data_IF_140933332807
#
_entry.id   IF_140933332807
#
_cell.length_a   1.000
_cell.length_b   1.000
_cell.length_c   1.000
_cell.angle_alpha   90.00
_cell.angle_beta   90.00
_cell.angle_gamma   90.00
#
_symmetry.space_group_name_H-M   'P 1'
#
loop_
_entity.id
_entity.type
_entity.pdbx_description
1 polymer ?
#
# COMPACT_ATOMS: atom_id res chain seq x y z
N UNK A 1 -1.45 9.03 2.36
CA UNK A 1 -0.53 8.95 3.88
C UNK A 1 0.28 7.62 4.48
N UNK A 2 1.25 7.44 4.16
CA UNK A 2 1.90 6.26 4.31
C UNK A 2 2.38 6.16 6.06
N UNK A 3 2.22 5.42 6.56
CA UNK A 3 2.01 4.28 7.58
C UNK A 3 3.14 4.82 8.39
N UNK A 4 3.13 4.91 9.86
CA UNK A 4 4.24 4.96 10.73
C UNK A 4 5.04 4.07 11.37
N UNK A 5 5.98 4.04 10.08
CA UNK A 5 7.47 3.04 9.82
C UNK A 5 7.27 1.56 10.57
N UNK A 6 5.89 1.02 9.86
CA UNK A 6 5.52 0.02 10.43
C UNK A 6 4.69 -0.88 9.67
N UNK A 7 5.16 -1.70 8.96
CA UNK A 7 4.89 -2.37 7.83
C UNK A 7 4.45 -4.25 7.71
N UNK A 8 3.91 -4.12 6.95
CA UNK A 8 3.77 -5.90 6.94
C UNK A 8 3.51 -6.89 5.86
N UNK A 9 4.28 -8.17 5.43
CA UNK A 9 4.01 -8.79 4.54
C UNK A 9 4.28 -9.99 4.71
N UNK A 10 3.36 -10.93 3.65
CA UNK A 10 3.32 -12.43 4.14
C UNK A 10 3.20 -12.99 2.51
N UNK A 11 3.96 -14.48 2.46
CA UNK A 11 4.70 -15.30 1.61
C UNK A 11 4.92 -16.34 2.41
N UNK A 12 4.85 -18.11 1.72
CA UNK A 12 4.71 -18.97 1.70
C UNK A 12 4.97 -19.46 3.26
N UNK A 13 3.89 -19.14 3.91
CA UNK A 13 4.17 -19.45 5.27
C UNK A 13 5.16 -18.49 6.53
N UNK A 14 5.58 -17.62 5.62
CA UNK A 14 6.05 -16.35 6.57
C UNK A 14 5.26 -15.33 7.16
N UNK A 15 5.55 -14.43 8.25
CA UNK A 15 5.02 -12.97 8.56
C UNK A 15 6.15 -12.55 8.32
N UNK A 16 6.22 -10.91 7.23
CA UNK A 16 7.77 -10.29 7.72
C UNK A 16 6.96 -9.10 8.09
N UNK A 17 7.61 -8.67 8.91
CA UNK A 17 7.42 -6.95 9.88
C UNK A 17 8.59 -5.83 9.86
N UNK A 18 8.37 -5.10 9.58
CA UNK A 18 9.60 -3.68 9.52
C UNK A 18 9.23 -3.01 10.58
N UNK A 19 9.93 -2.51 11.02
CA UNK A 19 10.35 -1.70 12.44
C UNK A 19 11.18 -0.72 11.88
N UNK A 20 11.23 0.39 10.92
CA UNK A 20 11.80 1.32 10.63
C UNK A 20 12.48 0.76 9.63
N UNK A 21 14.28 0.64 9.59
CA UNK A 21 15.00 -0.08 8.99
C UNK A 21 15.16 -1.46 9.47
N UNK A 22 14.60 -2.13 10.63
CA UNK A 22 14.60 -3.34 11.37
C UNK A 22 13.56 -3.78 10.32
N UNK A 23 13.70 -5.71 9.83
CA UNK A 23 13.26 -6.45 9.58
C UNK A 23 13.56 -7.43 10.40
N UNK A 24 11.79 -7.80 10.75
CA UNK A 24 11.58 -9.43 11.74
C UNK A 24 10.95 -10.15 10.78
N UNK A 25 11.73 -11.44 10.54
CA UNK A 25 10.63 -12.94 9.58
C UNK A 25 10.51 -13.34 10.91
N UNK A 26 8.99 -13.30 11.02
CA UNK A 26 8.10 -14.63 12.01
C UNK A 26 7.86 -15.55 11.07
N UNK A 27 7.56 -17.25 11.54
CA UNK A 27 7.21 -18.21 11.54
C UNK A 27 5.68 -18.10 11.11
N UNK A 28 4.74 -18.27 10.58
CA UNK A 28 3.25 -18.44 9.98
C UNK A 28 2.82 -19.55 11.09
N UNK A 29 1.25 -19.74 11.19
CA UNK A 29 1.07 -21.38 12.02
C UNK A 29 1.63 -22.46 11.19
N UNK A 30 1.71 -22.39 9.65
CA UNK A 30 2.04 -23.75 8.66
C UNK A 30 3.77 -23.77 8.30
N UNK A 31 4.42 -22.69 9.29
CA UNK A 31 5.76 -22.43 8.76
C UNK A 31 6.64 -23.56 9.39
N UNK A 32 7.41 -24.23 8.27
CA UNK A 32 8.67 -25.16 9.04
C UNK A 32 9.63 -24.73 9.90
N UNK A 33 10.18 -23.65 9.75
CA UNK A 33 11.09 -22.92 10.75
C UNK A 33 10.00 -22.38 11.92
N UNK A 34 10.80 -22.10 12.73
CA UNK A 34 10.21 -21.62 14.16
C UNK A 34 10.82 -20.51 14.95
N UNK A 35 11.53 -20.41 14.29
CA UNK A 35 12.96 -18.98 14.75
C UNK A 35 12.57 -17.80 13.92
N UNK A 36 12.61 -16.69 14.86
CA UNK A 36 12.80 -15.43 14.53
C UNK A 36 14.18 -14.87 14.25
N UNK A 37 14.27 -14.48 12.93
CA UNK A 37 15.35 -14.26 11.97
C UNK A 37 14.88 -11.96 12.57
N UNK A 38 16.19 -11.89 12.41
CA UNK A 38 16.54 -9.98 12.69
C UNK A 38 17.38 -9.64 11.88
N UNK A 39 17.23 -8.67 10.69
CA UNK A 39 18.09 -7.93 9.65
C UNK A 39 17.69 -6.39 9.94
N UNK A 40 19.20 -5.80 9.47
CA UNK A 40 18.79 -4.42 9.27
C UNK A 40 19.13 -4.06 7.96
N UNK A 41 17.91 -3.49 7.29
CA UNK A 41 18.21 -3.14 5.48
C UNK A 41 18.76 -1.55 5.57
N UNK A 42 18.52 -1.03 3.81
CA UNK A 42 19.00 0.19 3.80
C UNK A 42 20.75 0.14 3.80
N UNK A 43 21.56 -0.28 4.38
CA UNK A 43 22.93 -0.55 4.76
C UNK A 43 23.68 -0.45 3.20
N UNK A 44 24.41 0.88 2.79
CA UNK A 44 25.16 0.17 1.63
C UNK A 44 24.10 0.39 -0.01
N UNK A 45 22.83 0.59 0.36
CA UNK A 45 21.82 0.71 -0.30
C UNK A 45 21.95 2.15 -1.05
N UNK A 46 23.13 3.05 -0.44
CA UNK A 46 23.66 4.62 -1.26
C UNK A 46 24.10 4.28 -1.72
N UNK A 47 25.21 3.03 -2.12
CA UNK A 47 26.15 2.98 -2.93
C UNK A 47 25.93 2.81 -4.26
N UNK A 48 25.54 2.76 -5.18
CA UNK A 48 24.82 2.33 -6.81
C UNK A 48 24.60 3.99 -7.19
N UNK A 49 25.99 4.76 -7.43
CA UNK A 49 25.80 5.74 -7.57
C UNK A 49 25.59 5.98 -9.26
N UNK A 50 24.23 6.41 -9.66
CA UNK A 50 24.04 7.18 -11.07
C UNK A 50 24.76 8.58 -11.41
N UNK A 51 25.62 8.44 -11.97
CA UNK A 51 25.91 9.88 -12.82
C UNK A 51 25.09 10.70 -13.13
N UNK A 52 24.20 11.39 -13.36
CA UNK A 52 23.36 12.39 -13.04
C UNK A 52 24.26 13.75 -13.87
N UNK A 53 24.29 13.58 -15.46
CA UNK A 53 24.88 14.92 -15.83
C UNK A 53 23.54 15.96 -15.75
N UNK A 54 23.84 16.21 -14.79
CA UNK A 54 23.56 18.06 -14.75
C UNK A 54 24.05 18.78 -15.73
N UNK A 55 23.93 19.25 -16.92
CA UNK A 55 23.59 20.25 -17.41
C UNK A 55 23.18 21.42 -16.91
N UNK A 56 23.55 22.29 -15.73
CA UNK A 56 23.75 23.64 -15.33
C UNK A 56 24.46 24.41 -14.54
N UNK A 57 25.73 24.40 -14.91
CA UNK A 57 26.31 25.09 -14.06
C UNK A 57 25.58 26.84 -13.85
N UNK A 58 24.94 27.57 -12.51
CA UNK A 58 25.57 28.35 -12.01
C UNK A 58 24.82 28.79 -11.35
N UNK A 59 25.04 28.44 -9.43
CA UNK A 59 25.35 29.17 -8.24
C UNK A 59 25.54 28.69 -7.38
N UNK A 60 26.80 28.70 -6.87
CA UNK A 60 27.16 28.13 -5.76
C UNK A 60 26.63 28.78 -4.06
N UNK A 61 25.53 27.99 -3.80
CA UNK A 61 25.17 28.27 -2.31
C UNK A 61 26.38 27.22 -1.55
N UNK A 62 26.75 28.24 -0.12
CA UNK A 62 27.37 27.36 0.55
C UNK A 62 26.66 25.92 1.00
N UNK A 63 27.24 24.94 1.25
CA UNK A 63 26.66 23.24 1.24
C UNK A 63 26.57 23.25 2.70
N UNK A 64 25.23 23.41 3.14
CA UNK A 64 25.22 22.75 4.54
C UNK A 64 25.17 21.53 4.02
N UNK A 65 26.19 20.47 5.40
CA UNK A 65 25.96 18.87 4.89
C UNK A 65 24.93 18.49 4.75
N UNK A 66 24.21 17.44 3.31
CA UNK A 66 23.09 17.31 2.96
C UNK A 66 22.66 16.29 4.23
N UNK A 67 21.86 16.72 4.63
CA UNK A 67 20.99 15.83 5.81
C UNK A 67 21.02 14.34 5.31
N UNK A 68 21.41 13.36 5.95
CA UNK A 68 21.96 11.91 5.81
C UNK A 68 19.51 11.51 5.56
N UNK A 69 20.18 10.53 4.41
CA UNK A 69 18.99 10.61 3.62
C UNK A 69 18.45 9.98 4.75
N UNK A 70 16.32 10.29 4.24
CA UNK A 70 15.73 9.81 5.65
C UNK A 70 15.19 8.21 5.43
N UNK A 71 15.76 7.50 4.18
CA UNK A 71 15.75 6.23 4.42
C UNK A 71 14.22 5.77 4.12
N UNK A 72 13.44 6.46 4.46
CA UNK A 72 11.50 6.41 4.82
C UNK A 72 10.88 5.15 3.61
N UNK A 73 10.34 4.09 4.42
CA UNK A 73 10.21 2.96 3.66
C UNK A 73 8.75 3.81 3.53
N UNK A 74 8.47 2.87 2.40
CA UNK A 74 6.74 3.32 2.06
C UNK A 74 5.54 2.52 1.67
N UNK A 75 6.45 1.44 1.14
CA UNK A 75 5.91 -0.13 0.83
C UNK A 75 6.72 -1.09 1.01
N UNK A 76 6.26 -2.30 1.14
CA UNK A 76 7.06 -3.67 1.09
C UNK A 76 5.85 -4.34 0.73
N UNK A 77 7.07 -5.41 0.07
CA UNK A 77 5.68 -5.98 -0.84
C UNK A 77 7.13 -7.63 -0.54
N UNK A 78 6.62 -8.70 -0.35
CA UNK A 78 7.04 -10.01 -0.24
C UNK A 78 6.15 -11.06 -1.32
N UNK A 79 7.15 -11.92 -2.20
CA UNK A 79 6.97 -12.88 -2.85
C UNK A 79 7.80 -14.35 -2.96
N UNK A 80 7.31 -15.38 -3.24
CA UNK A 80 8.75 -16.13 -4.05
C UNK A 80 8.69 -16.64 -5.26
N UNK A 81 9.41 -16.37 -5.91
CA UNK A 81 9.67 -16.80 -7.47
C UNK A 81 9.28 -18.19 -7.75
N UNK A 82 8.58 -18.47 -8.65
CA UNK A 82 8.68 -19.64 -9.02
C UNK A 82 9.82 -20.66 -9.49
N UNK A 83 9.71 -21.97 -8.63
CA UNK A 83 10.82 -22.32 -8.59
C UNK A 83 12.03 -21.90 -8.20
N UNK A 84 11.96 -20.70 -7.05
CA UNK A 84 13.00 -20.40 -6.35
C UNK A 84 12.92 -20.72 -5.25
N UNK A 85 14.12 -20.98 -4.10
CA UNK A 85 13.77 -21.60 -2.85
C UNK A 85 13.90 -20.10 -1.85
N UNK A 86 13.94 -19.09 -2.67
CA UNK A 86 14.42 -17.86 -2.04
C UNK A 86 13.20 -17.17 -2.07
N UNK A 87 12.73 -15.94 -1.33
CA UNK A 87 11.74 -15.60 -0.77
C UNK A 87 12.27 -13.79 -1.65
N UNK A 88 12.13 -12.99 -2.54
CA UNK A 88 12.15 -11.61 -2.91
C UNK A 88 11.68 -10.43 -1.84
N UNK A 89 11.71 -9.69 -1.15
CA UNK A 89 11.52 -9.19 0.05
C UNK A 89 12.08 -7.07 -0.90
N UNK A 90 10.68 -6.66 -1.17
CA UNK A 90 10.88 -5.58 -1.97
C UNK A 90 10.28 -4.63 -1.69
N UNK A 91 11.21 -3.39 -1.44
CA UNK A 91 10.73 -2.38 -0.65
C UNK A 91 10.75 -1.02 -1.26
N UNK A 92 9.91 -0.07 -1.36
CA UNK A 92 9.84 1.66 -1.91
C UNK A 92 10.39 2.23 -0.48
N UNK A 93 11.51 3.13 -1.08
CA UNK A 93 12.05 3.82 -0.44
C UNK A 93 12.36 5.47 -0.49
N UNK A 94 12.04 6.24 0.38
CA UNK A 94 11.87 7.46 -0.38
C UNK A 94 10.95 8.45 -1.16
N UNK A 95 9.58 7.51 -1.48
CA UNK A 95 9.49 7.59 -2.56
C UNK A 95 10.06 6.88 -3.85
N UNK A 96 11.39 7.15 -3.80
CA UNK A 96 12.18 7.25 -5.21
C UNK A 96 13.04 5.91 -5.48
N UNK A 97 13.16 4.99 -4.69
CA UNK A 97 13.76 4.12 -4.62
C UNK A 97 13.17 2.68 -4.67
N UNK A 98 13.10 2.00 -5.49
CA UNK A 98 13.33 0.58 -5.33
C UNK A 98 14.44 -0.36 -4.67
N UNK A 99 14.13 -1.24 -3.73
CA UNK A 99 15.35 -1.91 -3.47
C UNK A 99 14.37 -3.23 -3.41
N UNK A 100 15.66 -4.34 -3.52
CA UNK A 100 15.50 -5.81 -3.39
C UNK A 100 16.62 -6.87 -2.77
N UNK A 101 15.42 -7.44 -1.75
CA UNK A 101 16.81 -8.30 -1.18
C UNK A 101 16.45 -9.44 -1.45
N UNK A 102 17.27 -10.46 -1.34
CA UNK A 102 16.92 -11.67 -1.43
C UNK A 102 17.19 -12.74 0.11
N UNK A 103 15.66 -13.17 0.59
CA UNK A 103 15.67 -14.01 1.73
C UNK A 103 16.20 -15.11 1.90
N UNK A 104 16.85 -15.81 2.39
CA UNK A 104 16.92 -17.30 2.23
C UNK A 104 16.56 -17.91 3.95
N UNK A 105 15.29 -18.11 3.58
CA UNK A 105 14.85 -18.88 5.42
C UNK A 105 15.98 -20.16 5.54
N UNK A 106 16.91 -20.99 4.95
CA UNK A 106 17.70 -21.91 5.65
C UNK A 106 18.92 -21.71 5.38
N UNK A 107 19.65 -20.54 5.00
CA UNK A 107 20.77 -19.82 5.36
C UNK A 107 20.62 -18.94 6.34
N UNK A 108 19.59 -18.07 7.18
CA UNK A 108 19.29 -17.05 7.57
C UNK A 108 19.69 -15.95 7.53
N UNK A 109 19.76 -15.79 5.81
CA UNK A 109 20.61 -14.39 5.19
C UNK A 109 19.33 -13.45 4.49
N UNK A 110 19.83 -12.14 4.75
CA UNK A 110 19.12 -11.14 3.61
C UNK A 110 19.81 -10.45 3.30
N UNK A 111 20.11 -10.13 1.87
CA UNK A 111 21.08 -9.75 1.06
C UNK A 111 20.40 -8.90 0.07
N UNK A 112 21.16 -7.82 0.09
CA UNK A 112 20.62 -6.96 -0.99
C UNK A 112 21.64 -7.18 -2.01
N UNK A 113 20.17 -7.42 -3.30
CA UNK A 113 21.07 -7.46 -4.49
C UNK A 113 20.76 -6.32 -5.97
N UNK A 114 20.14 -5.33 -5.43
CA UNK A 114 19.96 -4.44 -6.00
C UNK A 114 18.96 -3.25 -5.72
N UNK A 115 19.73 -2.14 -5.89
CA UNK A 115 18.91 -0.51 -4.94
C UNK A 115 18.55 0.52 -6.22
N UNK A 116 17.76 0.59 -6.88
CA UNK A 116 17.45 1.51 -8.44
C UNK A 116 16.83 2.71 -8.00
N UNK A 117 16.36 3.92 -8.60
CA UNK A 117 16.08 5.31 -8.55
C UNK A 117 14.62 4.65 -9.37
N UNK A 118 13.33 4.91 -9.41
CA UNK A 118 11.97 4.97 -9.67
C UNK A 118 12.12 6.47 -10.40
N UNK A 119 11.42 6.48 -11.71
CA UNK A 119 11.54 7.35 -12.86
C UNK A 119 10.72 8.91 -11.66
N UNK A 120 9.74 8.30 -11.21
CA UNK A 120 8.91 9.45 -10.19
C UNK A 120 8.72 8.74 -8.93
N UNK A 121 8.27 9.67 -8.00
CA UNK A 121 7.73 9.85 -6.78
C UNK A 121 6.80 7.95 -6.84
N UNK A 122 7.09 7.21 -6.47
CA UNK A 122 5.90 5.65 -6.45
C UNK A 122 5.08 6.67 -5.44
N UNK A 123 3.96 5.67 -5.43
CA UNK A 123 2.89 5.92 -4.65
C UNK A 123 2.36 4.20 -3.85
N UNK A 124 2.67 3.24 -4.88
CA UNK A 124 2.37 1.95 -4.29
C UNK A 124 3.28 1.01 -5.03
N UNK A 125 3.72 -0.34 -4.94
CA UNK A 125 4.24 -1.42 -5.72
C UNK A 125 3.34 -2.40 -5.84
N UNK A 126 3.44 -3.34 -6.52
CA UNK A 126 3.07 -5.01 -6.97
C UNK A 126 3.85 -5.75 -7.23
N UNK A 127 3.58 -7.31 -7.61
CA UNK A 127 3.94 -8.14 -8.78
C UNK A 127 3.36 -8.47 -9.10
N UNK A 128 3.54 -8.77 -10.76
CA UNK A 128 2.97 -9.43 -11.67
C UNK A 128 3.77 -10.72 -12.22
N UNK A 129 3.19 -11.78 -12.81
CA UNK A 129 3.87 -12.49 -13.39
C UNK A 129 2.98 -12.59 -14.68
N UNK A 130 3.97 -13.45 -15.71
CA UNK A 130 3.73 -13.51 -17.17
C UNK A 130 4.12 -15.30 -17.24
N UNK A 131 3.14 -16.19 -17.41
CA UNK A 131 3.51 -17.56 -18.06
C UNK A 131 4.06 -18.29 -19.37
N UNK A 132 5.57 -18.04 -20.02
CA UNK A 132 5.51 -18.15 -20.96
C UNK A 132 5.13 -19.71 -21.48
N UNK A 133 4.57 -19.87 -23.28
CA UNK A 133 4.44 -21.06 -23.82
C UNK A 133 5.33 -22.33 -23.43
N UNK A 134 6.83 -21.56 -22.62
CA UNK A 134 7.64 -22.88 -23.20
C UNK A 134 7.72 -22.97 -21.13
N UNK A 135 6.83 -23.01 -20.52
CA UNK A 135 6.56 -23.08 -18.95
C UNK A 135 7.37 -22.38 -17.78
N UNK A 136 8.62 -21.46 -18.53
CA UNK A 136 8.99 -20.50 -18.00
C UNK A 136 8.16 -19.13 -17.25
N UNK A 137 7.86 -18.94 -16.29
CA UNK A 137 7.59 -17.62 -15.53
C UNK A 137 8.57 -16.40 -15.06
N UNK A 138 7.84 -15.43 -16.55
CA UNK A 138 8.49 -14.22 -15.47
C UNK A 138 8.15 -13.43 -15.19
N UNK A 139 8.53 -12.23 -14.15
CA UNK A 139 8.02 -11.25 -13.27
C UNK A 139 7.88 -9.71 -13.78
N UNK A 140 7.60 -8.78 -13.37
CA UNK A 140 8.13 -7.60 -13.10
C UNK A 140 7.36 -7.41 -11.71
N UNK A 141 7.88 -6.04 -11.55
CA UNK A 141 7.79 -5.15 -10.12
C UNK A 141 6.37 -3.87 -11.04
N UNK A 142 5.19 -4.05 -10.87
CA UNK A 142 4.70 -3.00 -11.15
C UNK A 142 4.70 -2.09 -10.31
N UNK A 143 5.01 -0.50 -10.77
CA UNK A 143 5.15 0.43 -9.33
C UNK A 143 4.26 1.39 -10.16
N UNK A 144 3.62 2.08 -9.37
CA UNK A 144 2.56 3.23 -9.29
C UNK A 144 2.97 4.65 -8.99
N UNK A 145 3.14 5.36 -9.87
CA UNK A 145 3.65 6.77 -9.92
C UNK A 145 2.42 8.02 -9.50
N UNK A 146 3.08 9.22 -8.86
CA UNK A 146 2.44 10.45 -8.54
C UNK A 146 2.09 11.25 -9.74
N UNK A 147 2.71 10.78 -10.53
CA UNK A 147 2.49 11.42 -12.46
C UNK A 147 1.15 10.85 -12.89
N UNK A 148 0.96 9.81 -12.14
CA UNK A 148 -0.44 9.04 -12.80
C UNK A 148 0.26 7.83 -13.96
N UNK A 149 1.67 7.46 -14.05
CA UNK A 149 2.01 6.76 -14.61
C UNK A 149 2.11 4.96 -13.97
N UNK A 150 2.05 4.19 -14.31
CA UNK A 150 2.32 2.85 -14.12
C UNK A 150 3.47 2.29 -14.64
N UNK A 151 4.47 1.72 -14.11
CA UNK A 151 5.65 1.20 -14.94
C UNK A 151 5.80 -0.27 -14.54
N UNK A 152 6.73 -0.58 -15.41
CA UNK A 152 6.74 -2.23 -15.03
C UNK A 152 8.69 -2.17 -14.81
N UNK A 153 9.04 -3.03 -13.79
CA UNK A 153 10.49 -3.01 -14.11
C UNK A 153 10.83 -4.71 -13.86
N UNK A 154 11.78 -4.83 -14.34
CA UNK A 154 11.34 -6.09 -15.00
C UNK A 154 12.63 -7.00 -13.67
N UNK A 155 11.56 -8.18 -13.33
CA UNK A 155 12.30 -9.35 -12.33
C UNK A 155 12.81 -10.44 -12.51
N UNK A 156 14.28 -10.87 -11.89
CA UNK A 156 14.93 -10.50 -10.98
C UNK A 156 15.64 -8.98 -11.37
N UNK A 157 16.00 -9.43 -12.95
CA UNK A 157 16.58 -7.69 -13.42
C UNK A 157 16.51 -6.93 -13.52
N UNK A 158 16.48 -6.26 -11.28
CA UNK A 158 15.60 -4.75 -11.68
C UNK A 158 16.41 -3.18 -12.23
N UNK A 159 17.81 -3.40 -12.55
CA UNK A 159 18.67 -2.94 -12.81
C UNK A 159 18.08 -2.63 -14.94
N UNK A 160 17.43 -3.68 -15.64
CA UNK A 160 17.19 -3.78 -16.99
C UNK A 160 16.43 -2.36 -17.07
N UNK A 161 16.32 -1.95 -18.21
CA UNK A 161 15.64 -0.56 -18.73
C UNK A 161 14.11 -0.87 -18.67
N UNK A 162 13.02 -0.09 -17.71
CA UNK A 162 11.39 -0.26 -17.29
C UNK A 162 10.95 -0.12 -18.38
N UNK A 163 9.95 -0.30 -18.18
CA UNK A 163 8.96 0.06 -19.04
C UNK A 163 7.61 0.26 -18.62
N UNK A 164 7.27 1.42 -19.38
CA UNK A 164 6.09 2.29 -18.87
C UNK A 164 4.31 1.63 -19.35
N UNK A 165 3.61 1.10 -18.47
CA UNK A 165 2.71 0.16 -18.75
C UNK A 165 1.63 0.89 -19.55
N UNK A 166 0.83 1.62 -18.62
CA UNK A 166 0.04 2.82 -18.68
C UNK A 166 0.01 4.20 -17.95
N UNK A 167 -0.61 5.59 -18.55
CA UNK A 167 -1.08 6.53 -17.94
C UNK A 167 -2.13 7.20 -18.06
N UNK A 168 -2.16 7.48 -16.41
CA UNK A 168 -3.77 7.95 -16.17
C UNK A 168 -3.13 9.45 -16.48
N UNK A 169 -4.22 10.05 -17.40
CA UNK A 169 -4.50 11.40 -17.97
C UNK A 169 -4.85 12.11 -16.62
N UNK A 170 -3.92 12.98 -16.44
CA UNK A 170 -3.87 14.18 -15.15
C UNK A 170 -4.26 13.95 -13.87
N UNK A 171 -4.34 12.49 -13.37
CA UNK A 171 -4.41 12.13 -11.97
C UNK A 171 -3.42 11.24 -11.65
N UNK A 172 -2.83 11.30 -10.22
CA UNK A 172 -2.64 10.44 -9.48
C UNK A 172 -2.24 9.32 -9.26
N UNK A 173 -1.63 7.99 -9.66
CA UNK A 173 -2.36 7.02 -9.08
C UNK A 173 -2.35 6.92 -7.78
N UNK A 174 -2.97 5.64 -7.08
CA UNK A 174 -2.68 5.86 -5.63
C UNK A 174 -2.70 4.19 -5.12
N UNK A 175 -3.32 3.50 -6.34
CA UNK A 175 -2.80 1.82 -5.75
C UNK A 175 -2.56 1.23 -7.05
N UNK A 176 -2.29 0.17 -7.39
CA UNK A 176 -2.14 -1.08 -8.01
C UNK A 176 -2.34 -2.44 -7.37
N UNK A 177 -3.16 -2.94 -8.02
CA UNK A 177 -2.75 -4.34 -7.92
C UNK A 177 -3.03 -5.09 -9.14
N UNK A 178 -2.43 -6.56 -9.24
CA UNK A 178 -2.45 -7.65 -10.06
C UNK A 178 -3.53 -8.37 -9.98
N UNK A 179 -4.59 -9.08 -10.53
CA UNK A 179 -5.29 -10.28 -10.09
C UNK A 179 -4.65 -11.37 -10.31
N UNK A 180 -5.09 -12.50 -9.44
CA UNK A 180 -4.42 -13.60 -9.42
C UNK A 180 -3.74 -14.75 -10.40
N UNK A 181 -3.98 -14.69 -11.68
CA UNK A 181 -4.00 -15.01 -12.80
C UNK A 181 -2.58 -14.19 -13.53
N UNK A 182 -2.51 -12.94 -13.00
CA UNK A 182 -1.71 -11.89 -13.83
C UNK A 182 -1.86 -11.86 -14.84
N UNK A 183 -3.67 -11.45 -15.28
CA UNK A 183 -4.00 -11.66 -16.31
C UNK A 183 -4.74 -9.94 -16.49
N UNK A 184 -4.56 -9.28 -15.54
CA UNK A 184 -5.20 -7.88 -15.56
C UNK A 184 -4.46 -7.11 -14.42
N UNK A 185 -3.95 -5.99 -14.65
CA UNK A 185 -3.43 -4.99 -14.33
C UNK A 185 -4.47 -3.84 -13.55
N UNK A 186 -4.73 -3.43 -12.51
CA UNK A 186 -5.85 -2.81 -11.68
C UNK A 186 -5.03 -1.77 -11.73
N UNK A 187 -5.63 -0.33 -11.73
CA UNK A 187 -4.75 1.07 -11.67
C UNK A 187 -6.26 1.52 -11.17
N UNK A 188 -5.91 2.10 -9.50
CA UNK A 188 -6.70 2.55 -9.02
C UNK A 188 -6.48 4.62 -8.92
N UNK A 189 -6.78 5.66 -9.20
CA UNK A 189 -6.74 7.01 -9.61
C UNK A 189 -7.08 7.59 -8.59
N UNK A 190 -6.94 9.34 -8.42
CA UNK A 190 -7.40 10.36 -7.39
C UNK A 190 -8.90 10.55 -8.10
N UNK A 191 -9.25 10.91 -9.22
CA UNK A 191 -10.35 11.16 -10.15
C UNK A 191 -10.89 10.09 -10.24
N UNK A 192 -11.43 8.90 -9.29
CA UNK A 192 -12.23 8.08 -9.04
C UNK A 192 -12.55 7.31 -10.24
N UNK A 193 -11.32 6.67 -10.61
CA UNK A 193 -11.03 5.54 -11.73
C UNK A 193 -10.42 4.51 -11.33
N UNK A 194 -11.14 3.57 -11.42
CA UNK A 194 -10.83 1.87 -11.33
C UNK A 194 -10.18 1.33 -12.70
N UNK A 195 -9.14 1.56 -13.07
CA UNK A 195 -8.94 1.12 -14.90
C UNK A 195 -8.64 -0.09 -14.43
N UNK A 196 -8.91 -1.02 -15.12
CA UNK A 196 -8.80 -2.41 -15.37
C UNK A 196 -8.18 -2.99 -16.99
N UNK A 197 -6.83 -3.47 -17.08
CA UNK A 197 -6.35 -3.47 -18.31
C UNK A 197 -6.07 -4.60 -18.44
N UNK A 198 -5.48 -5.25 -19.46
CA UNK A 198 -4.54 -6.32 -19.56
C UNK A 198 -3.29 -5.98 -19.35
N UNK A 199 -2.89 -7.65 -18.45
CA UNK A 199 -1.09 -7.80 -18.06
C UNK A 199 -0.56 -8.41 -19.11
N UNK A 200 0.59 -8.09 -19.62
CA UNK A 200 1.88 -7.03 -19.64
C UNK A 200 0.74 -5.90 -19.92
N UNK A 201 0.15 -6.53 -21.17
CA UNK A 201 -0.30 -5.48 -22.68
C UNK A 201 -1.10 -4.59 -22.22
N UNK A 202 -1.11 -3.57 -21.25
CA UNK A 202 -1.64 -2.37 -20.61
C UNK A 202 -2.61 -1.15 -21.47
N UNK A 203 -1.59 -1.51 -22.52
CA UNK A 203 -2.40 -0.32 -23.63
C UNK A 203 -4.25 -1.15 -24.06
N UNK A 204 -4.56 -1.92 -23.55
CA UNK A 204 -5.48 -2.67 -23.93
C UNK A 204 -6.52 -2.93 -22.69
N UNK A 205 -7.24 -1.40 -22.61
CA UNK A 205 -8.10 -1.45 -21.59
C UNK A 205 -9.29 -2.58 -21.34
N UNK A 206 -9.22 -3.77 -20.39
CA UNK A 206 -10.47 -4.24 -20.07
C UNK A 206 -11.98 -3.69 -20.12
N UNK A 207 -12.05 -2.98 -18.87
CA UNK A 207 -13.28 -2.00 -18.06
C UNK A 207 -12.45 -0.90 -17.37
N UNK A 208 -13.88 0.07 -17.05
CA UNK A 208 -13.24 0.72 -16.05
C UNK A 208 -14.77 0.87 -14.82
N UNK A 209 -14.36 0.48 -13.74
CA UNK A 209 -15.25 0.45 -12.42
C UNK A 209 -15.55 1.78 -11.96
N UNK A 210 -16.69 2.40 -12.61
CA UNK A 210 -17.33 3.43 -12.41
C UNK A 210 -18.37 3.60 -11.77
N UNK A 211 -18.12 4.44 -10.55
CA UNK A 211 -19.13 4.61 -9.19
C UNK A 211 -18.57 4.99 -7.88
N UNK A 212 -17.72 5.06 -7.68
CA UNK A 212 -17.06 6.02 -6.54
C UNK A 212 -16.76 7.70 -6.91
N UNK A 213 -16.83 8.17 -5.67
CA UNK A 213 -17.65 9.78 -5.56
C UNK A 213 -16.36 10.75 -5.04
N UNK A 214 -15.68 9.86 -4.75
CA UNK A 214 -13.80 10.37 -4.56
C UNK A 214 -12.58 9.73 -5.15
N UNK A 215 -11.97 10.11 -4.62
CA UNK A 215 -10.13 9.31 -4.66
C UNK A 215 -10.48 8.17 -4.24
N UNK A 216 -9.77 6.94 -5.38
CA UNK A 216 -9.95 5.71 -4.70
C UNK A 216 -8.78 5.76 -3.92
N UNK A 217 -8.76 4.46 -2.60
CA UNK A 217 -7.63 4.36 -1.74
C UNK A 217 -6.82 2.91 -1.84
N UNK A 218 -7.17 1.91 -2.16
CA UNK A 218 -7.10 0.69 -1.69
C UNK A 218 -7.63 -0.25 -2.64
N UNK A 219 -7.13 -1.44 -3.23
CA UNK A 219 -7.82 -2.37 -4.47
C UNK A 219 -7.22 -3.03 -3.80
N UNK A 220 -8.29 -4.34 -3.52
CA UNK A 220 -7.48 -5.90 -2.96
C UNK A 220 -8.27 -6.87 -4.44
N UNK A 221 -7.53 -7.78 -4.54
CA UNK A 221 -8.51 -9.02 -6.35
C UNK A 221 -8.84 -9.50 -5.10
N UNK A 222 -9.58 -10.62 -5.27
CA UNK A 222 -10.00 -11.82 -5.00
C UNK A 222 -9.10 -12.83 -5.73
N UNK A 223 -8.40 -14.08 -4.53
CA UNK A 223 -8.03 -15.35 -5.35
C UNK A 223 -9.09 -16.55 -5.46
N UNK A 224 -10.16 -16.74 -4.41
CA UNK A 224 -10.91 -17.56 -4.45
C UNK A 224 -12.18 -17.27 -6.04
N UNK A 225 -11.99 -15.71 -5.93
CA UNK A 225 -13.09 -15.46 -7.50
C UNK A 225 -12.51 -14.80 -8.14
N UNK A 226 -11.87 -15.05 -9.32
CA UNK A 226 -10.51 -14.56 -9.63
C UNK A 226 -11.20 -13.58 -10.65
N UNK A 227 -12.31 -13.08 -11.16
CA UNK A 227 -13.22 -11.79 -11.87
C UNK A 227 -13.54 -10.77 -11.08
N UNK A 228 -13.25 -10.79 -9.60
CA UNK A 228 -13.93 -10.12 -8.15
C UNK A 228 -12.90 -8.78 -7.75
N UNK A 229 -12.48 -7.73 -7.52
CA UNK A 229 -12.15 -6.58 -7.00
C UNK A 229 -13.05 -5.80 -6.09
N UNK A 230 -12.39 -5.50 -4.51
CA UNK A 230 -13.08 -4.49 -4.01
C UNK A 230 -11.93 -3.54 -4.13
N UNK A 231 -12.36 -2.53 -3.97
CA UNK A 231 -11.97 -1.21 -3.71
C UNK A 231 -12.91 -0.34 -3.05
N UNK A 232 -11.91 0.57 -2.04
CA UNK A 232 -12.06 2.03 -0.90
C UNK A 232 -12.15 3.32 -2.21
N UNK A 233 -12.57 4.15 -0.74
CA UNK A 233 -12.36 5.33 -1.68
C UNK A 233 -12.68 6.47 -0.26
N UNK A 234 -11.86 7.28 -0.01
CA UNK A 234 -12.22 8.37 0.49
C UNK A 234 -14.11 8.96 0.30
N UNK A 235 -14.88 8.29 -0.46
CA UNK A 235 -16.23 9.00 -0.67
C UNK A 235 -17.04 7.97 0.80
N UNK A 236 -15.90 7.38 1.47
CA UNK A 236 -16.59 6.32 2.50
C UNK A 236 -16.97 4.94 2.45
N UNK A 237 -16.99 4.62 0.84
CA UNK A 237 -17.26 3.68 0.93
C UNK A 237 -16.39 2.27 0.74
N UNK A 238 -16.84 0.86 0.69
CA UNK A 238 -16.56 -0.14 0.19
C UNK A 238 -17.20 -0.47 -1.10
N UNK A 239 -16.70 -0.96 -1.87
CA UNK A 239 -17.26 -1.44 -3.38
C UNK A 239 -17.03 -2.63 -3.33
N UNK A 240 -17.33 -3.61 -4.22
CA UNK A 240 -17.50 -4.54 -4.87
C UNK A 240 -17.36 -4.73 -6.23
N UNK A 241 -16.64 -5.11 -7.28
CA UNK A 241 -17.03 -4.88 -8.79
C UNK A 241 -16.44 -6.77 -9.63
N UNK A 242 -16.91 -6.79 -10.60
CA UNK A 242 -16.72 -7.43 -11.53
C UNK A 242 -15.60 -7.03 -13.27
N UNK A 243 -14.39 -7.67 -12.88
CA UNK A 243 -13.72 -6.55 -13.44
C UNK A 243 -13.37 -6.68 -14.70
N UNK A 244 -13.85 -7.78 -15.17
CA UNK A 244 -14.27 -8.02 -16.94
C UNK A 244 -14.79 -7.04 -17.32
N UNK A 245 -16.49 -6.84 -16.84
CA UNK A 245 -17.40 -5.93 -17.40
C UNK A 245 -17.01 -4.04 -16.55
N UNK A 246 -16.58 -3.99 -15.22
CA UNK A 246 -16.62 -3.19 -14.84
C UNK A 246 -17.74 -2.83 -14.26
N UNK A 247 -18.79 -4.09 -13.98
CA UNK A 247 -20.03 -3.65 -12.51
C UNK A 247 -19.94 -3.26 -11.65
N UNK A 248 -20.68 -2.56 -11.14
CA UNK A 248 -20.92 -2.41 -9.57
C UNK A 248 -21.79 -4.03 -9.05
N UNK A 249 -21.36 -4.68 -8.02
CA UNK A 249 -22.54 -5.72 -7.85
C UNK A 249 -22.58 -5.10 -6.25
N UNK A 250 -22.06 -4.44 -5.14
CA UNK A 250 -22.18 -4.48 -4.18
C UNK A 250 -22.09 -2.71 -3.55
N UNK A 251 -22.42 -2.17 -2.35
CA UNK A 251 -21.90 -1.11 -2.19
C UNK A 251 -22.46 -0.80 -0.17
N UNK A 252 -21.05 -0.63 0.34
CA UNK A 252 -21.13 -0.73 1.74
C UNK A 252 -20.35 0.92 2.57
N UNK A 253 -21.13 0.90 2.99
CA UNK A 253 -20.70 2.53 3.81
C UNK A 253 -19.65 2.20 4.43
N UNK A 254 -18.51 2.20 5.10
CA UNK A 254 -17.15 2.29 6.05
C UNK A 254 -17.64 2.80 7.36
N UNK A 255 -17.81 4.02 6.92
CA UNK A 255 -18.75 4.80 8.71
C UNK A 255 -20.06 5.35 8.71
N UNK A 256 -21.13 4.64 8.93
CA UNK A 256 -22.24 5.56 9.11
C UNK A 256 -22.54 6.31 10.33
N UNK A 257 -23.13 7.38 9.50
CA UNK A 257 -23.07 8.59 10.74
C UNK A 257 -22.13 9.46 9.99
N UNK A 258 -21.11 9.12 9.16
CA UNK A 258 -20.01 9.99 8.99
C UNK A 258 -20.71 10.90 7.71
N UNK A 259 -21.04 12.07 7.55
CA UNK A 259 -21.05 12.59 6.02
C UNK A 259 -19.41 13.19 5.34
N UNK A 260 -19.08 12.45 4.44
CA UNK A 260 -18.33 13.35 3.70
C UNK A 260 -18.34 14.23 2.85
N UNK A 261 -17.65 15.58 3.13
CA UNK A 261 -17.92 16.52 2.31
C UNK A 261 -17.08 16.36 1.22
N UNK A 262 -17.85 16.19 -0.26
CA UNK A 262 -17.12 15.47 -1.40
C UNK A 262 -16.69 17.08 -1.98
N UNK A 263 -17.07 18.38 -1.78
CA UNK A 263 -16.78 19.63 -2.19
C UNK A 263 -15.18 19.45 -2.09
N UNK A 264 -14.77 20.27 -3.21
CA UNK A 264 -13.47 20.62 -3.23
C UNK A 264 -13.12 21.71 -2.22
N UNK A 265 -11.84 21.91 -1.38
CA UNK A 265 -11.77 22.65 -0.15
C UNK A 265 -11.16 23.91 -0.96
N UNK A 266 -12.14 24.66 -1.11
CA UNK A 266 -11.83 25.86 -1.25
C UNK A 266 -10.98 26.32 -0.06
N UNK A 267 -10.15 26.84 -0.71
CA UNK A 267 -8.80 27.72 0.41
C UNK A 267 -9.56 28.89 0.82
N UNK A 268 -10.41 29.38 0.26
CA UNK A 268 -10.87 30.72 0.54
C UNK A 268 -11.84 31.11 1.58
N UNK A 269 -13.16 29.53 1.91
CA UNK A 269 -14.22 30.50 2.37
C UNK A 269 -13.66 29.67 4.39
N UNK A 270 -12.81 30.84 4.71
CA UNK A 270 -12.16 30.92 6.05
C UNK A 270 -13.58 31.67 6.82
N UNK A 271 -14.98 31.09 6.98
CA UNK A 271 -16.08 32.03 7.94
C UNK A 271 -17.38 30.94 8.68
N UNK A 272 -17.20 29.49 8.18
CA UNK A 272 -18.16 28.43 9.39
C UNK A 272 -17.50 27.97 10.42
N UNK A 273 -19.06 27.67 11.21
CA UNK A 273 -17.99 27.01 12.73
C UNK A 273 -17.68 25.87 12.67
N UNK A 274 -16.89 25.42 13.68
CA UNK A 274 -15.63 24.34 13.18
C UNK A 274 -15.87 23.21 14.03
N UNK A 275 -16.99 22.73 14.38
CA UNK A 275 -17.33 21.22 14.70
C UNK A 275 -17.52 20.59 13.72
N UNK A 276 -18.53 20.63 12.51
CA UNK A 276 -18.86 20.18 11.33
C UNK A 276 -17.44 20.01 9.71
N UNK A 277 -16.76 20.79 10.27
CA UNK A 277 -15.65 21.08 9.06
C UNK A 277 -14.32 20.70 9.48
N UNK A 278 -14.11 19.76 10.78
CA UNK A 278 -12.69 19.04 11.14
C UNK A 278 -13.24 17.73 10.46
N UNK A 279 -14.06 16.69 10.33
CA UNK A 279 -13.99 15.84 9.74
C UNK A 279 -13.82 15.83 8.02
N UNK A 280 -13.70 16.75 7.54
CA UNK A 280 -14.14 16.80 5.85
C UNK A 280 -12.31 16.67 5.63
N UNK A 281 -11.20 17.34 7.08
CA UNK A 281 -10.03 17.24 6.77
C UNK A 281 -9.18 16.14 6.62
N UNK A 282 -10.36 14.83 7.59
CA UNK A 282 -9.72 13.58 7.44
C UNK A 282 -9.40 13.03 5.87
N UNK A 283 -8.40 12.82 6.03
CA UNK A 283 -7.97 12.02 4.84
C UNK A 283 -7.90 10.62 5.77
N UNK A 284 -8.96 9.82 4.65
CA UNK A 284 -9.39 8.14 5.36
C UNK A 284 -7.99 7.69 5.13
N UNK A 285 -7.47 7.30 5.98
CA UNK A 285 -6.10 6.19 5.79
C UNK A 285 -7.13 4.92 6.03
N UNK A 286 -6.95 4.39 5.27
CA UNK A 286 -7.30 2.96 4.89
C UNK A 286 -6.62 1.88 4.47
N UNK A 287 -6.26 0.38 5.24
CA UNK A 287 -5.66 -0.45 4.97
C UNK A 287 -6.87 -1.69 4.46
N UNK A 288 -6.70 -2.24 3.54
CA UNK A 288 -7.67 -3.09 3.12
C UNK A 288 -6.95 -4.74 3.10
N UNK A 289 -7.42 -5.67 3.06
CA UNK A 289 -7.24 -7.00 3.04
C UNK A 289 -8.14 -8.03 2.54
N UNK A 290 -7.82 -8.83 1.51
CA UNK A 290 -8.75 -9.87 1.50
C UNK A 290 -8.29 -11.39 1.78
N UNK A 291 -8.56 -12.67 2.05
CA UNK A 291 -8.44 -13.59 2.65
C UNK A 291 -8.49 -14.36 1.88
N UNK A 292 -7.14 -15.04 0.89
CA UNK A 292 -6.84 -15.59 -0.28
C UNK A 292 -7.52 -17.11 -0.22
N UNK A 293 -7.81 -17.53 0.59
CA UNK A 293 -8.84 -18.81 1.09
C UNK A 293 -11.19 -18.42 1.39
N UNK A 294 -11.17 -17.43 1.88
CA UNK A 294 -12.42 -17.49 2.34
C UNK A 294 -12.79 -16.23 2.33
N UNK A 295 -12.81 -15.60 0.97
CA UNK A 295 -13.71 -14.26 0.69
C UNK A 295 -13.82 -13.13 1.91
N UNK A 296 -13.23 -13.12 2.97
CA UNK A 296 -13.62 -11.99 3.97
C UNK A 296 -12.69 -11.15 3.79
N UNK A 297 -13.20 -9.96 3.53
CA UNK A 297 -12.70 -8.62 3.42
C UNK A 297 -13.06 -8.20 4.58
N UNK A 298 -10.92 -7.48 4.98
CA UNK A 298 -10.96 -6.72 6.51
C UNK A 298 -10.60 -5.29 6.19
N UNK A 299 -10.71 -4.50 6.76
CA UNK A 299 -10.96 -2.87 6.18
C UNK A 299 -10.66 -2.03 7.99
N UNK A 300 -9.46 -1.70 7.50
CA UNK A 300 -9.08 -0.60 8.87
C UNK A 300 -8.74 0.85 8.55
N UNK A 301 -10.11 1.31 9.01
CA UNK A 301 -10.26 2.92 8.78
C UNK A 301 -10.02 3.98 9.97
N UNK A 302 -9.14 5.15 9.56
CA UNK A 302 -8.40 6.05 10.04
C UNK A 302 -7.77 5.44 11.68
N UNK A 303 -7.17 3.61 11.57
CA UNK A 303 -6.64 3.28 12.79
C UNK A 303 -7.34 3.35 14.02
N UNK A 304 -8.89 3.28 13.64
CA UNK A 304 -9.64 3.77 14.96
C UNK A 304 -11.03 2.80 14.38
N UNK A 305 -11.46 2.01 13.29
CA UNK A 305 -12.59 1.45 13.14
C UNK A 305 -12.04 0.32 12.29
N UNK A 306 -12.48 -0.75 12.81
CA UNK A 306 -12.17 -2.06 11.70
C UNK A 306 -13.65 -2.23 11.50
N UNK A 307 -13.79 -2.64 9.97
CA UNK A 307 -15.05 -4.05 9.88
C UNK A 307 -14.48 -5.01 8.91
N UNK A 308 -15.17 -6.00 9.07
CA UNK A 308 -15.30 -7.16 8.25
C UNK A 308 -16.66 -7.34 7.20
N UNK A 309 -16.33 -7.93 6.01
CA UNK A 309 -16.86 -8.47 4.86
C UNK A 309 -16.62 -9.67 4.62
N UNK A 310 -18.05 -10.12 4.51
CA UNK A 310 -18.02 -11.90 3.36
C UNK A 310 -18.20 -11.14 2.21
N UNK A 311 -17.59 -11.90 1.06
CA UNK A 311 -18.25 -11.77 -0.59
C UNK A 311 -18.69 -12.99 -0.70
N UNK A 312 -20.18 -12.50 -0.61
CA UNK A 312 -21.00 -14.01 -0.84
C UNK A 312 -21.40 -14.01 -2.18
N UNK A 313 -21.07 -15.53 -3.06
CA UNK A 313 -21.52 -15.98 -3.95
C UNK A 313 -23.06 -16.73 -4.19
N UNK A 314 -24.63 -15.77 -4.41
CA UNK A 314 -25.55 -16.63 -4.48
C UNK A 314 -25.98 -16.69 -5.92
N UNK A 315 -25.55 -17.76 -6.65
CA UNK A 315 -25.52 -18.45 -8.08
C UNK A 315 -24.98 -17.30 -8.99
N UNK A 316 -25.32 -16.54 -9.87
CA UNK A 316 -24.57 -15.71 -10.35
C UNK A 316 -24.15 -14.39 -9.66
N UNK A 317 -25.29 -13.74 -8.59
CA UNK A 317 -25.10 -13.00 -7.90
C UNK A 317 -23.97 -12.68 -7.04
N UNK A 318 -23.08 -11.69 -6.58
CA UNK A 318 -21.96 -11.33 -5.59
C UNK A 318 -22.66 -10.46 -5.09
N UNK A 319 -22.74 -10.79 -3.81
CA UNK A 319 -22.84 -9.42 -2.90
C UNK A 319 -21.37 -9.25 -1.82
N UNK A 320 -21.61 -8.20 -0.67
CA UNK A 320 -20.72 -8.03 0.23
C UNK A 320 -21.56 -8.53 1.46
N UNK A 321 -21.68 -8.51 2.21
CA UNK A 321 -22.41 -9.36 3.92
C UNK A 321 -21.56 -8.81 4.85
N UNK A 322 -21.80 -7.90 5.30
CA UNK A 322 -21.06 -7.10 6.75
C UNK A 322 -20.99 -8.47 7.83
N UNK A 323 -20.11 -9.02 8.02
CA UNK A 323 -19.47 -9.88 9.21
C UNK A 323 -19.29 -9.22 10.87
N UNK A 324 -20.49 -9.09 11.63
CA UNK A 324 -20.57 -8.29 12.77
C UNK A 324 -19.36 -9.10 13.93
N UNK A 325 -18.01 -8.94 13.95
CA UNK A 325 -17.50 -9.64 15.08
C UNK A 325 -17.86 -8.81 16.51
N UNK A 326 -17.60 -9.55 17.31
CA UNK A 326 -18.23 -9.09 18.50
C UNK A 326 -17.10 -7.83 18.72
N UNK A 327 -18.07 -6.61 20.23
CA UNK A 327 -17.42 -5.10 19.97
C UNK A 327 -16.41 -5.85 21.04
N UNK A 328 -16.06 -7.07 21.76
CA UNK A 328 -14.86 -7.06 22.63
C UNK A 328 -13.80 -7.08 21.57
N UNK A 329 -13.72 -8.19 21.04
CA UNK A 329 -12.78 -8.60 19.83
C UNK A 329 -11.95 -7.34 19.04
N UNK A 330 -13.57 -6.60 18.37
CA UNK A 330 -13.10 -5.44 17.87
C UNK A 330 -11.89 -4.11 18.99
N UNK A 331 -12.50 -3.92 20.21
CA UNK A 331 -11.63 -3.28 21.15
C UNK A 331 -10.19 -3.82 21.03
N UNK A 332 -10.03 -5.26 21.13
CA UNK A 332 -8.58 -5.50 21.02
C UNK A 332 -7.99 -5.83 20.14
N UNK A 333 -8.49 -5.62 18.68
CA UNK A 333 -8.01 -5.46 17.90
C UNK A 333 -7.49 -3.60 17.59
N UNK A 334 -8.80 -2.62 18.40
CA UNK A 334 -7.80 -1.23 18.34
C UNK A 334 -7.16 -0.47 19.40
N UNK A 335 -6.57 -1.39 20.00
CA UNK A 335 -6.28 -1.22 21.52
C UNK A 335 -4.80 -0.90 21.39
N UNK A 336 -4.13 -1.34 20.56
CA UNK A 336 -2.69 -1.21 20.57
C UNK A 336 -2.36 0.38 19.47
N UNK A 337 -3.46 0.63 18.76
CA UNK A 337 -3.30 1.66 17.59
C UNK A 337 -2.88 0.56 16.38
N UNK A 338 -3.64 -0.08 15.63
CA UNK A 338 -3.22 -1.04 14.66
C UNK A 338 -3.05 -0.28 13.32
N UNK A 339 -2.28 -0.66 12.50
CA UNK A 339 -1.33 0.20 11.67
C UNK A 339 -1.92 -0.67 10.08
N UNK A 340 -1.62 -1.80 9.67
CA UNK A 340 -2.01 -2.09 8.25
C UNK A 340 -2.61 -3.87 9.34
N UNK A 341 -3.98 -4.32 8.09
CA UNK A 341 -4.30 -5.71 8.07
C UNK A 341 -3.44 -6.26 6.75
N UNK A 342 -3.50 -8.17 6.94
CA UNK A 342 -2.87 -8.51 6.03
C UNK A 342 -3.72 -10.18 6.37
N UNK A 343 -3.87 -10.65 4.97
CA UNK A 343 -4.39 -12.33 5.81
C UNK A 343 -3.02 -13.33 5.53
N UNK A 344 -2.61 -14.15 6.22
CA UNK A 344 -1.58 -14.82 5.97
C UNK A 344 -2.36 -16.15 4.65
N UNK A 345 -1.59 -16.87 4.19
CA UNK A 345 -2.18 -17.75 3.63
C UNK A 345 -2.72 -19.46 4.28
N UNK A 346 -2.87 -19.00 5.46
CA UNK A 346 -3.22 -19.91 6.62
C UNK A 346 -4.47 -19.15 7.07
N UNK A 347 -4.79 -18.20 6.09
CA UNK A 347 -6.75 -17.53 6.45
C UNK A 347 -6.96 -16.51 7.93
N UNK A 348 -5.04 -16.31 8.50
CA UNK A 348 -5.44 -15.88 9.35
C UNK A 348 -4.72 -14.43 9.49
N UNK A 349 -5.58 -13.30 10.23
CA UNK A 349 -5.28 -11.81 10.16
C UNK A 349 -4.42 -11.54 11.07
N UNK A 350 -3.38 -11.23 9.85
CA UNK A 350 -2.01 -10.27 10.58
C UNK A 350 -2.76 -8.80 10.90
N UNK A 351 -2.15 -8.86 11.87
CA UNK A 351 -2.23 -7.10 12.21
C UNK A 351 -1.36 -6.50 12.62
N UNK A 352 -0.56 -5.29 12.56
CA UNK A 352 0.70 -4.78 12.77
C UNK A 352 0.01 -3.53 13.69
N UNK A 353 1.15 -2.84 14.65
CA UNK A 353 0.41 -2.02 15.82
C UNK A 353 1.62 -1.40 15.64
N UNK A 354 1.18 0.06 16.09
CA UNK A 354 2.44 1.20 16.93
C UNK A 354 2.56 0.61 18.21
N UNK A 355 1.81 0.22 18.93
CA UNK A 355 2.23 -0.39 20.43
C UNK A 355 2.21 -1.71 20.49
N UNK A 356 2.80 -2.23 21.83
CA UNK A 356 2.93 -3.88 21.94
C UNK A 356 1.66 -4.49 21.88
N UNK A 357 1.53 -5.84 20.94
CA UNK A 357 2.27 -6.49 20.74
C UNK A 357 3.11 -6.40 19.48
N UNK A 358 2.90 -5.37 18.79
CA UNK A 358 3.46 -4.76 17.61
C UNK A 358 3.11 -5.68 15.94
N UNK A 359 3.01 -6.74 16.29
CA UNK A 359 2.39 -7.73 15.51
C UNK A 359 1.54 -8.96 16.34
N UNK A 360 0.21 -8.88 15.61
CA UNK A 360 -0.68 -10.72 16.30
C UNK A 360 -1.05 -10.70 15.36
N UNK A 361 -1.42 -12.38 15.34
CA UNK A 361 -2.11 -13.28 14.19
C UNK A 361 -3.42 -13.62 14.84
N UNK A 362 -4.49 -13.49 14.50
CA UNK A 362 -5.78 -13.77 15.05
C UNK A 362 -6.77 -14.58 13.53
N UNK A 363 -6.94 -15.58 14.66
CA UNK A 363 -7.84 -16.37 13.57
C UNK A 363 -9.39 -15.79 13.86
N UNK A 364 -10.16 -16.29 12.69
CA UNK A 364 -11.43 -15.50 12.35
C UNK A 364 -12.05 -16.74 12.47
N UNK A 365 -13.53 -16.83 13.15
CA UNK A 365 -14.41 -17.67 12.67
C UNK A 365 -15.65 -16.78 12.53
N UNK A 366 -16.59 -17.48 10.98
CA UNK A 366 -17.64 -16.86 10.49
C UNK A 366 -18.56 -17.44 11.09
N UNK A 367 -18.85 -18.37 12.15
CA UNK A 367 -19.76 -19.14 12.95
C UNK A 367 -19.94 -18.76 13.66
N UNK A 368 -19.29 -18.42 14.42
CA UNK A 368 -19.14 -17.97 16.32
C UNK A 368 -19.14 -15.85 16.39
N UNK A 369 -18.70 -15.88 14.92
CA UNK A 369 -18.24 -14.16 14.79
C UNK A 369 -17.27 -14.05 15.67
N UNK A 370 -16.15 -14.97 15.80
CA UNK A 370 -15.57 -14.37 16.67
C UNK A 370 -14.11 -14.37 16.54
N UNK A 371 -13.19 -13.41 17.01
CA UNK A 371 -12.00 -13.38 16.55
C UNK A 371 -10.77 -13.69 17.57
N UNK A 372 -9.91 -14.55 17.67
CA UNK A 372 -9.52 -14.99 18.61
C UNK A 372 -7.81 -14.96 18.16
N UNK A 373 -7.21 -14.34 19.07
CA UNK A 373 -5.65 -14.47 19.07
C UNK A 373 -5.12 -16.08 18.91
N UNK A 374 -4.31 -15.58 18.40
CA UNK A 374 -3.73 -17.37 17.46
C UNK A 374 -2.17 -16.91 18.81
N UNK A 375 -2.32 -17.41 20.00
CA UNK A 375 -1.55 -17.71 20.64
C UNK A 375 -0.60 -18.71 19.75
N UNK A 376 0.18 -17.92 19.17
CA UNK A 376 1.76 -18.63 19.11
C UNK A 376 2.54 -18.29 19.90
N UNK A 377 2.39 -19.17 20.86
CA UNK A 377 3.49 -19.46 21.86
C UNK A 377 5.31 -19.66 21.53
N UNK A 378 5.38 -19.33 20.07
CA UNK A 378 6.43 -19.60 19.72
C UNK A 378 7.21 -18.51 20.25
N UNK A 379 8.57 -19.33 20.54
CA UNK A 379 9.63 -18.25 21.24
C UNK A 379 9.61 -16.92 20.36
N UNK A 380 9.45 -17.48 18.83
CA UNK A 380 10.13 -16.37 18.17
C UNK A 380 8.97 -14.77 18.50
N UNK A 381 8.06 -15.05 18.82
CA UNK A 381 6.94 -14.21 18.67
C UNK A 381 6.67 -13.48 19.91
N UNK A 382 7.50 -13.62 20.80
CA UNK A 382 7.52 -13.16 22.31
C UNK A 382 9.30 -12.86 22.25
N UNK A 383 10.00 -13.54 21.78
CA UNK A 383 11.35 -12.53 21.44
C UNK A 383 11.24 -11.35 20.34
N UNK A 384 10.39 -11.27 19.14
CA UNK A 384 10.04 -10.48 18.50
C UNK A 384 9.64 -9.03 19.52
N UNK A 385 8.48 -9.79 20.02
CA UNK A 385 7.88 -8.51 21.04
C UNK A 385 8.91 -7.39 21.78
N UNK A 386 9.98 -8.16 22.36
CA UNK A 386 10.84 -8.06 23.26
C UNK A 386 11.83 -6.72 22.66
N UNK A 387 12.43 -7.55 21.05
CA UNK A 387 13.20 -6.95 20.19
C UNK A 387 12.74 -5.48 19.52
N UNK A 388 11.25 -5.99 19.14
CA UNK A 388 10.47 -4.27 18.61
C UNK A 388 10.09 -3.33 19.59
N UNK A 389 9.88 -3.44 20.88
CA UNK A 389 10.24 -2.65 22.03
C UNK A 389 11.04 -2.06 22.02
N UNK A 390 12.65 -2.42 21.93
CA UNK A 390 13.70 -1.75 22.10
C UNK A 390 13.61 -0.43 20.95
N UNK A 391 13.00 -0.71 19.68
CA UNK A 391 12.66 0.51 18.38
C UNK A 391 11.72 1.06 18.74
N UNK A 392 12.54 2.64 18.95
CA UNK A 392 11.65 3.90 18.75
C UNK A 392 11.24 3.88 17.12
N UNK A 393 9.61 4.02 16.81
CA UNK A 393 9.23 4.54 15.49
C UNK A 393 9.10 6.10 15.41
N UNK A 394 10.20 5.99 14.28
CA UNK A 394 10.14 7.94 13.61
C UNK A 394 8.58 8.39 12.94
N UNK A 395 8.47 9.33 14.19
CA UNK A 395 7.04 9.89 14.01
C UNK A 395 6.81 10.62 13.06
N UNK A 396 6.97 10.40 11.30
CA UNK A 396 6.96 11.02 10.40
C UNK A 396 5.36 11.66 9.66
N UNK A 397 4.40 11.59 11.00
CA UNK A 397 3.24 11.80 10.99
C UNK A 397 3.09 13.78 10.98
N UNK A 398 3.92 13.98 12.37
CA UNK A 398 3.96 15.48 12.54
C UNK A 398 4.63 16.43 11.66
N UNK A 399 5.69 15.82 11.00
CA UNK A 399 6.52 16.61 9.61
C UNK A 399 5.74 16.48 8.55
N UNK A 400 5.01 15.76 8.81
CA UNK A 400 4.35 15.03 7.19
C UNK A 400 2.82 16.48 6.64
N UNK A 401 2.28 16.33 8.14
CA UNK A 401 1.48 17.62 8.48
C UNK A 401 1.99 18.95 7.85
N UNK A 402 3.09 19.42 9.17
CA UNK A 402 3.81 20.61 8.56
C UNK A 402 4.30 21.08 7.39
N UNK A 403 4.69 19.62 6.85
CA UNK A 403 5.12 19.73 5.05
C UNK A 403 3.98 20.13 3.87
N UNK A 404 2.56 18.95 4.75
CA UNK A 404 1.31 19.71 3.88
C UNK A 404 1.33 20.89 3.89
N UNK A 405 1.31 21.76 5.29
CA UNK A 405 1.14 23.24 5.32
C UNK A 405 2.15 24.07 5.13
N UNK A 406 3.46 23.90 4.99
CA UNK A 406 3.91 24.63 4.26
C UNK A 406 4.21 24.86 3.03
N UNK A 407 4.19 23.50 2.10
CA UNK A 407 4.11 23.69 0.81
C UNK A 407 2.77 23.86 0.11
N UNK A 408 1.89 24.01 1.26
CA UNK A 408 0.38 24.55 0.56
C UNK A 408 0.66 26.51 0.87
N UNK A 409 1.23 26.93 1.70
CA UNK A 409 1.94 28.35 1.93
C UNK A 409 2.83 28.66 1.47
N UNK A 410 3.47 27.67 0.36
CA UNK A 410 4.82 28.09 -0.63
C UNK A 410 4.02 28.22 -2.67
N UNK A 411 2.76 27.38 -2.18
CA UNK A 411 1.83 28.16 -3.50
C UNK A 411 0.98 29.41 -3.26
N UNK A 412 0.76 30.02 -2.58
CA UNK A 412 0.70 31.43 -2.46
C UNK A 412 1.97 31.98 -3.94
N UNK A 413 1.23 31.92 -4.81
CA UNK A 413 1.49 32.52 -6.23
C UNK A 413 1.96 34.29 -5.93
N UNK A 414 3.28 34.43 -5.91
CA UNK A 414 3.23 35.82 -5.87
C UNK A 414 2.99 36.59 -6.30
N UNK A 415 1.35 37.36 -6.04
CA UNK A 415 0.63 38.19 -6.66
C UNK A 415 1.29 39.25 -7.00
N UNK A 416 2.15 39.91 -7.79
CA UNK A 416 2.98 40.84 -8.02
C UNK A 416 4.04 40.46 -9.05
N UNK A 417 3.46 40.65 -10.39
CA UNK A 417 3.77 40.95 -11.30
C UNK A 417 3.20 40.71 -12.63
N UNK A 418 1.78 41.18 -13.06
CA UNK A 418 0.93 41.01 -14.05
C UNK A 418 0.23 42.12 -14.75
N UNK A 419 0.81 43.28 -14.07
CA UNK A 419 1.04 44.55 -14.61
C UNK A 419 2.01 45.23 -15.20
N UNK A 420 2.42 44.20 -16.43
CA UNK A 420 3.28 45.20 -17.25
C UNK A 420 2.64 45.42 -18.45
N UNK A 421 2.20 46.62 -19.19
CA UNK A 421 1.47 47.17 -19.95
C UNK A 421 1.10 46.21 -21.16
N UNK A 422 0.51 45.96 -21.67
CA UNK A 422 0.24 45.63 -23.27
C UNK A 422 0.77 46.73 -24.39
N UNK A 423 1.47 46.60 -24.97
CA UNK A 423 2.06 47.50 -26.29
C UNK A 423 0.99 47.98 -27.17
N UNK A 424 0.12 49.22 -27.20
CA UNK A 424 -0.61 49.54 -28.76
C UNK A 424 -1.95 49.42 -28.68
N UNK A 425 -2.50 50.09 -28.50
CA UNK A 425 -3.83 50.76 -28.94
C UNK A 425 -3.61 52.39 -28.90
N UNK A 426 -3.67 52.77 -30.35
CA UNK A 426 -3.23 54.01 -30.71
C UNK A 426 -4.27 55.42 -29.87
#
# INVERSE_FOLDING_TARGET
>A
MVATGVFVAVAEGVVVTLRNTTVFVLPSTSSATQKLLRFEVLQGADGVAETVEDEDETKKKQATQPAPPANRITTVELFQPHGSDLLALLLLVDERRLVYYELNLTAETLVLKASRSVPRSATCMTVGHLKLPTGETKYAIVVGQKTGEAVAVPFPDVDRDLKTLLGHTTSMVTHVAVNHDSSLLLTADRDEKLRVSRFPNAAVIESYCLGHAASLTKVACSAVTPDLVVSTSMDNTLKLWQMTTGKLLASETLLPGVEVSLEPLDEEASSASDSGRQAAKSLINVSLAICPKANVVAVLVNYQHVRFFEVVADGEAHTLKELEISNEDVQTLLANEPCELLFTEDENLAVSYKKNPFLQLFSLSKESKRLSPVDTVSAAFKDFRTAAETIELVDDEEKALEVLEDGLKKKKARTGEWNKKVPGEN
#
